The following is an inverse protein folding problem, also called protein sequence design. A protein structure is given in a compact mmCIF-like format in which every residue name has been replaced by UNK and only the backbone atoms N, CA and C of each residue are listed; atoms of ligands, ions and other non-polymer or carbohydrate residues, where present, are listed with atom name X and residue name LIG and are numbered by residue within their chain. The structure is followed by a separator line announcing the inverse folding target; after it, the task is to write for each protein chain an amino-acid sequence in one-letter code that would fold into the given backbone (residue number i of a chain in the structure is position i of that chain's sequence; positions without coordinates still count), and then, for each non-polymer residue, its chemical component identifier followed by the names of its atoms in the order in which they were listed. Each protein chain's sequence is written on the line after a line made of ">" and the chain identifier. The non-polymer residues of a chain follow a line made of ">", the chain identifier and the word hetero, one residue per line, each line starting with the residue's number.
data_IF_381715275839
#
_entry.id   IF_381715275839
#
_cell.length_a   1.000
_cell.length_b   1.000
_cell.length_c   1.000
_cell.angle_alpha   90.00
_cell.angle_beta   90.00
_cell.angle_gamma   90.00
#
_symmetry.space_group_name_H-M   'P 1'
#
loop_
_entity.id
_entity.type
_entity.pdbx_description
1 polymer ?
#
# COMPACT_ATOMS: atom_id res chain seq x y z
N UNK A 1 15.51 54.01 15.34
CA UNK A 1 15.19 52.82 15.30
C UNK A 1 13.97 51.91 15.06
N UNK A 2 13.87 51.28 14.44
CA UNK A 2 13.11 50.52 13.39
C UNK A 2 12.34 49.41 14.46
N UNK A 3 10.57 50.07 14.55
CA UNK A 3 10.18 48.79 15.11
C UNK A 3 9.60 47.68 13.97
N UNK A 4 9.84 46.20 14.42
CA UNK A 4 9.15 45.27 13.24
C UNK A 4 7.81 44.93 13.44
N UNK A 5 7.21 45.31 12.29
CA UNK A 5 5.29 44.63 12.38
C UNK A 5 5.61 43.30 12.32
N UNK A 6 4.89 42.87 13.44
CA UNK A 6 4.46 41.55 13.53
C UNK A 6 3.67 41.41 12.61
N UNK A 7 3.71 40.32 11.53
CA UNK A 7 2.35 39.55 10.79
C UNK A 7 2.10 38.35 11.80
N UNK A 8 0.59 38.77 12.11
CA UNK A 8 -0.27 38.26 11.73
C UNK A 8 -0.35 36.70 11.05
N UNK A 9 0.35 35.40 11.19
CA UNK A 9 0.21 34.18 10.46
C UNK A 9 -1.31 33.98 10.78
N UNK A 10 -2.12 33.56 9.62
CA UNK A 10 -3.45 32.87 9.55
C UNK A 10 -3.08 31.68 9.64
N UNK A 11 -3.31 31.10 10.86
CA UNK A 11 -3.55 29.48 11.11
C UNK A 11 -4.58 28.79 9.90
N UNK A 12 -4.71 28.96 9.17
CA UNK A 12 -5.96 27.91 8.42
C UNK A 12 -6.17 26.87 8.92
N UNK A 13 -6.46 26.57 9.83
CA UNK A 13 -7.35 25.23 10.21
C UNK A 13 -8.68 25.16 9.41
N UNK A 14 -8.43 24.09 8.60
CA UNK A 14 -9.46 23.39 7.80
C UNK A 14 -10.15 22.53 8.27
N UNK A 15 -11.41 23.23 8.87
CA UNK A 15 -12.45 22.64 9.61
C UNK A 15 -13.43 21.64 9.05
N UNK A 16 -13.26 20.61 9.03
CA UNK A 16 -14.17 19.08 8.36
C UNK A 16 -15.19 19.40 7.84
N UNK A 17 -15.99 19.40 6.87
CA UNK A 17 -17.49 19.95 6.59
C UNK A 17 -18.13 18.91 6.79
N UNK A 18 -19.43 19.09 7.43
CA UNK A 18 -20.47 18.43 7.90
C UNK A 18 -20.73 17.04 7.31
N UNK A 19 -20.96 17.36 5.49
CA UNK A 19 -21.06 16.46 4.37
C UNK A 19 -19.69 15.20 4.45
N UNK A 20 -18.29 15.76 5.06
CA UNK A 20 -17.26 15.17 5.07
C UNK A 20 -17.11 14.17 6.56
N UNK A 21 -18.03 14.05 7.27
CA UNK A 21 -18.01 13.42 8.50
C UNK A 21 -18.90 12.69 8.11
N UNK A 22 -19.99 12.84 7.91
CA UNK A 22 -20.96 11.84 7.20
C UNK A 22 -20.69 10.97 6.03
N UNK A 23 -19.74 11.16 5.41
CA UNK A 23 -19.61 9.99 4.49
C UNK A 23 -18.38 9.34 5.22
N UNK A 24 -17.48 9.41 6.22
CA UNK A 24 -16.92 8.62 7.15
C UNK A 24 -17.26 8.05 7.67
N UNK A 25 -18.92 8.29 8.49
CA UNK A 25 -19.64 7.63 9.52
C UNK A 25 -19.88 6.52 8.42
N UNK A 26 -20.67 7.26 7.40
CA UNK A 26 -21.50 5.46 6.39
C UNK A 26 -20.48 4.85 5.69
N UNK A 27 -19.43 5.57 5.67
CA UNK A 27 -18.06 4.45 5.24
C UNK A 27 -17.21 3.40 5.96
N UNK A 28 -17.53 4.05 7.41
CA UNK A 28 -16.81 3.08 8.70
C UNK A 28 -17.89 1.80 9.12
N UNK A 29 -19.08 2.78 8.67
CA UNK A 29 -20.49 1.58 9.18
C UNK A 29 -20.36 0.15 7.86
N UNK A 30 -20.03 0.82 6.52
CA UNK A 30 -19.55 -0.28 5.57
C UNK A 30 -18.37 -1.23 5.50
N UNK A 31 -17.50 -0.84 6.15
CA UNK A 31 -16.30 -1.55 6.85
C UNK A 31 -16.49 -2.37 7.74
N UNK A 32 -16.98 -2.08 8.83
CA UNK A 32 -17.38 -2.54 9.73
C UNK A 32 -18.25 -3.87 9.61
N UNK A 33 -19.38 -3.97 8.66
CA UNK A 33 -20.56 -4.45 8.34
C UNK A 33 -19.73 -5.64 7.07
N UNK A 34 -18.94 -5.41 6.00
CA UNK A 34 -18.62 -5.89 4.94
C UNK A 34 -17.08 -5.83 4.84
N UNK A 35 -16.50 -5.81 5.67
CA UNK A 35 -14.66 -5.74 5.42
C UNK A 35 -14.36 -6.43 6.52
N UNK A 36 -15.02 -6.34 8.08
CA UNK A 36 -13.92 -6.42 9.12
C UNK A 36 -13.97 -7.95 9.38
N UNK A 37 -14.69 -9.06 8.28
CA UNK A 37 -14.65 -10.32 8.46
C UNK A 37 -13.26 -10.91 7.83
N UNK A 38 -12.49 -10.19 6.82
CA UNK A 38 -11.34 -10.13 6.54
C UNK A 38 -9.96 -9.21 6.62
N UNK A 39 -10.27 -8.49 6.96
CA UNK A 39 -9.58 -7.17 7.18
C UNK A 39 -9.12 -6.86 8.48
N UNK A 40 -8.35 -6.29 9.42
CA UNK A 40 -8.01 -6.23 10.54
C UNK A 40 -8.39 -4.29 10.74
N UNK A 41 -9.63 -4.22 11.03
CA UNK A 41 -9.69 -2.31 10.59
C UNK A 41 -8.78 -1.63 12.20
N UNK A 42 -8.64 -2.35 13.34
CA UNK A 42 -8.01 -1.58 14.51
C UNK A 42 -6.71 -2.01 14.65
N UNK A 43 -6.20 -3.51 14.64
CA UNK A 43 -4.76 -3.69 15.06
C UNK A 43 -5.20 -4.35 16.38
N UNK A 44 -3.70 -4.29 16.62
CA UNK A 44 -2.62 -4.34 16.25
C UNK A 44 -2.36 -5.62 15.22
N UNK A 45 -1.82 -5.55 14.46
CA UNK A 45 -0.54 -6.65 13.48
C UNK A 45 -0.19 -8.04 14.15
N UNK A 46 -0.54 -8.81 13.43
CA UNK A 46 0.17 -10.12 14.49
C UNK A 46 1.38 -10.22 14.68
N UNK A 47 1.30 -10.94 16.14
CA UNK A 47 2.30 -10.61 16.95
C UNK A 47 3.38 -12.78 16.45
N UNK A 48 2.70 -13.02 15.75
CA UNK A 48 2.90 -14.92 15.56
C UNK A 48 2.79 -15.17 14.04
N UNK A 49 3.78 -15.81 13.83
CA UNK A 49 3.84 -16.69 12.63
C UNK A 49 2.18 -17.44 12.64
N UNK A 50 1.89 -18.14 13.21
CA UNK A 50 0.70 -18.65 13.18
C UNK A 50 -0.52 -17.67 12.69
N UNK A 51 -0.93 -16.91 13.32
CA UNK A 51 -1.85 -15.39 13.75
C UNK A 51 -1.75 -14.80 12.27
N UNK A 52 -0.51 -14.72 11.62
CA UNK A 52 -0.20 -13.90 10.37
C UNK A 52 -0.75 -14.94 9.29
N UNK A 53 -0.31 -15.79 9.41
CA UNK A 53 -1.03 -17.02 8.22
C UNK A 53 -2.24 -17.36 8.30
N UNK A 54 -3.15 -17.03 9.70
CA UNK A 54 -4.73 -17.20 9.53
C UNK A 54 -5.30 -15.84 8.80
N UNK A 55 -4.45 -14.65 8.62
CA UNK A 55 -5.13 -13.44 7.95
C UNK A 55 -5.87 -14.25 6.73
N UNK A 56 -6.64 -13.42 6.15
CA UNK A 56 -7.85 -13.79 5.14
C UNK A 56 -7.14 -11.98 4.07
N UNK A 57 -6.83 -11.16 4.53
CA UNK A 57 -6.82 -9.95 4.19
C UNK A 57 -5.51 -8.84 4.78
N UNK A 58 -4.89 -8.36 4.14
CA UNK A 58 -4.21 -7.10 4.88
C UNK A 58 -4.59 -6.17 5.63
N UNK A 59 -4.01 -5.93 6.14
CA UNK A 59 -4.49 -5.10 7.40
C UNK A 59 -5.01 -3.55 6.94
N UNK A 60 -6.00 -3.05 7.04
CA UNK A 60 -6.36 -1.80 6.89
C UNK A 60 -6.40 -0.77 8.21
N UNK A 61 -5.75 -0.56 9.58
CA UNK A 61 -6.04 -0.36 10.47
C UNK A 61 -4.89 1.05 10.52
N UNK A 62 -3.74 1.21 8.89
CA UNK A 62 -2.93 2.09 8.37
C UNK A 62 -3.37 2.78 6.71
N UNK A 63 -4.33 2.22 6.59
CA UNK A 63 -4.96 2.51 5.27
C UNK A 63 -4.45 3.62 4.94
N UNK A 64 -4.85 5.34 5.61
CA UNK A 64 -4.78 6.54 5.28
C UNK A 64 -3.22 6.75 5.24
N UNK A 65 -2.36 6.27 5.61
CA UNK A 65 -0.88 6.43 5.81
C UNK A 65 -0.85 5.75 4.15
N UNK A 66 -1.08 4.33 3.27
CA UNK A 66 -0.63 3.61 2.76
C UNK A 66 -0.94 3.79 1.31
N UNK A 67 -2.36 4.47 1.08
CA UNK A 67 -2.88 4.14 0.02
C UNK A 67 -3.56 6.10 -0.26
N UNK A 68 -3.05 5.92 -1.90
CA UNK A 68 -3.67 7.48 -2.23
C UNK A 68 -5.41 7.23 -2.27
N UNK A 69 -6.14 8.25 -1.75
CA UNK A 69 -7.58 8.30 -1.73
C UNK A 69 -8.44 7.74 -3.08
N UNK A 70 -7.54 8.77 -4.19
CA UNK A 70 -8.28 8.73 -5.47
C UNK A 70 -8.15 6.86 -5.99
N UNK A 71 -7.49 6.83 -5.87
CA UNK A 71 -6.97 5.12 -6.03
C UNK A 71 -8.14 4.29 -5.44
N UNK A 72 -8.29 4.43 -4.24
CA UNK A 72 -9.12 3.62 -3.25
C UNK A 72 -10.44 3.62 -3.98
N UNK A 73 -10.86 4.77 -4.48
CA UNK A 73 -11.88 4.89 -5.12
C UNK A 73 -12.63 4.31 -5.78
N UNK A 74 -11.44 4.57 -7.09
CA UNK A 74 -11.29 3.44 -8.31
C UNK A 74 -10.93 2.13 -8.49
N UNK A 75 -10.38 1.88 -7.13
CA UNK A 75 -10.24 0.13 -7.30
C UNK A 75 -11.18 -0.65 -6.56
N UNK A 76 -12.24 0.36 -4.95
CA UNK A 76 -12.96 -0.11 -4.50
C UNK A 76 -14.24 -0.24 -5.59
N UNK A 77 -14.65 -0.01 -6.76
CA UNK A 77 -15.34 -0.02 -7.96
C UNK A 77 -14.90 -1.10 -8.92
N UNK A 78 -13.65 -1.37 -9.31
CA UNK A 78 -13.66 -2.42 -10.14
C UNK A 78 -12.11 -2.61 -9.50
N UNK A 79 -12.13 -3.55 -8.21
CA UNK A 79 -11.04 -4.33 -8.09
C UNK A 79 -10.36 -5.27 -8.45
N UNK A 80 -8.91 -4.94 -9.09
CA UNK A 80 -7.99 -6.10 -9.53
C UNK A 80 -6.99 -6.51 -8.52
N UNK A 81 -6.42 -7.94 -8.56
CA UNK A 81 -5.99 -8.97 -7.76
C UNK A 81 -3.87 -7.99 -8.18
N UNK A 82 -3.97 -7.76 -6.63
CA UNK A 82 -3.20 -7.18 -6.06
C UNK A 82 -1.21 -8.03 -5.80
N UNK A 83 -1.81 -8.50 -5.49
CA UNK A 83 -0.88 -10.38 -5.17
C UNK A 83 -1.19 -11.49 -6.10
N UNK A 84 -0.41 -11.51 -6.80
CA UNK A 84 -0.72 -12.66 -8.18
C UNK A 84 -1.39 -13.89 -7.57
N UNK A 85 -0.23 -14.43 -6.11
CA UNK A 85 -0.70 -15.88 -5.66
C UNK A 85 -1.14 -15.45 -4.26
N UNK A 86 -2.50 -14.33 -3.72
CA UNK A 86 -3.09 -13.97 -2.66
C UNK A 86 -2.17 -13.55 -1.95
N UNK A 87 -3.09 -13.60 -0.58
CA UNK A 87 -2.25 -13.00 0.80
C UNK A 87 -1.25 -13.64 1.36
N UNK A 88 -1.30 -15.18 1.45
CA UNK A 88 -0.45 -16.02 1.62
C UNK A 88 -0.53 -17.30 0.42
N UNK A 89 0.53 -17.11 -0.29
CA UNK A 89 1.31 -17.60 -1.34
C UNK A 89 0.90 -19.52 -1.58
N UNK A 90 1.62 -19.48 -0.28
CA UNK A 90 1.48 -21.36 -0.17
C UNK A 90 0.36 -21.58 -0.41
N UNK A 91 -0.87 -21.18 0.18
CA UNK A 91 -2.26 -21.69 0.23
C UNK A 91 -2.49 -21.86 -1.45
N UNK A 92 -1.82 -20.84 -2.31
CA UNK A 92 -2.82 -20.96 -3.76
C UNK A 92 -1.31 -21.24 -5.04
N UNK A 93 -0.53 -22.36 -4.88
CA UNK A 93 0.11 -23.11 -5.55
C UNK A 93 -0.11 -24.57 -5.65
N UNK A 94 0.60 -24.50 -6.74
CA UNK A 94 0.16 -26.60 -6.93
C UNK A 94 1.23 -26.38 -8.57
N UNK A 95 1.85 -27.57 -7.88
CA UNK A 95 3.01 -28.25 -8.84
C UNK A 95 2.67 -28.21 -10.74
N UNK A 96 3.23 -27.00 -10.94
CA UNK A 96 3.39 -27.47 -12.58
C UNK A 96 4.64 -28.60 -13.13
N UNK A 97 4.66 -27.78 -14.88
CA UNK A 97 5.37 -29.30 -15.59
C UNK A 97 7.03 -28.70 -15.40
N UNK A 98 6.91 -27.59 -15.12
CA UNK A 98 8.59 -26.91 -14.65
C UNK A 98 8.74 -26.11 -13.35
N UNK A 99 7.95 -25.35 -12.89
CA UNK A 99 7.58 -25.09 -11.95
C UNK A 99 6.50 -24.85 -11.24
N UNK A 100 6.55 -24.46 -9.86
CA UNK A 100 5.13 -24.07 -8.80
C UNK A 100 4.60 -23.10 -9.62
N UNK A 101 3.10 -23.87 -9.84
CA UNK A 101 2.13 -22.38 -10.79
C UNK A 101 1.29 -22.01 -9.61
N UNK A 102 0.90 -20.77 -9.74
CA UNK A 102 -0.76 -20.29 -9.19
C UNK A 102 -1.91 -21.18 -9.71
N UNK A 103 -2.43 -21.59 -8.41
CA UNK A 103 -3.89 -22.55 -8.37
C UNK A 103 -4.64 -20.74 -8.55
N UNK A 104 -4.85 -20.65 -9.86
CA UNK A 104 -5.64 -19.20 -10.00
C UNK A 104 -7.50 -19.82 -9.12
N UNK A 105 -8.29 -21.33 -9.21
CA UNK A 105 -8.87 -21.62 -8.62
C UNK A 105 -9.47 -20.99 -7.26
N UNK A 106 -8.29 -21.37 -6.28
CA UNK A 106 -8.15 -21.10 -5.23
C UNK A 106 -8.32 -19.68 -4.78
N UNK A 107 -8.40 -19.07 -6.07
CA UNK A 107 -8.06 -17.35 -6.09
C UNK A 107 -9.90 -16.88 -5.73
N UNK A 108 -10.47 -16.24 -4.77
CA UNK A 108 -11.33 -15.15 -5.03
C UNK A 108 -11.09 -13.39 -4.93
N UNK A 109 -12.26 -13.50 -6.19
CA UNK A 109 -12.44 -11.79 -6.49
C UNK A 109 -12.40 -11.08 -5.17
N UNK A 110 -12.01 -9.51 -5.14
CA UNK A 110 -12.41 -9.30 -4.10
C UNK A 110 -13.83 -8.15 -4.39
N UNK A 111 -14.95 -8.42 -3.45
CA UNK A 111 -15.91 -7.62 -3.93
C UNK A 111 -16.42 -6.03 -4.18
N UNK A 112 -16.26 -5.53 -5.07
CA UNK A 112 -16.98 -3.87 -5.81
C UNK A 112 -18.16 -3.60 -4.71
N UNK A 113 -17.92 -2.12 -4.97
CA UNK A 113 -18.45 -1.36 -4.18
C UNK A 113 -18.86 -0.42 -5.18
N UNK A 114 -20.46 0.10 -5.19
CA UNK A 114 -21.10 0.80 -5.95
C UNK A 114 -20.08 2.39 -5.53
N UNK A 115 -20.09 3.75 -6.59
CA UNK A 115 -19.21 4.46 -6.48
C UNK A 115 -19.37 5.25 -5.47
N UNK A 116 -20.78 5.47 -5.05
CA UNK A 116 -20.90 6.13 -3.46
C UNK A 116 -20.64 5.46 -2.26
N UNK A 117 -20.59 3.82 -2.47
CA UNK A 117 -20.02 3.29 -0.81
C UNK A 117 -18.76 3.45 -1.55
N UNK A 118 -17.92 3.26 -2.32
CA UNK A 118 -16.48 3.37 -2.55
C UNK A 118 -15.79 5.06 -2.32
N UNK A 119 -16.62 6.05 -2.11
CA UNK A 119 -16.40 7.45 -1.72
C UNK A 119 -16.49 7.22 -0.22
N UNK A 120 -17.59 7.10 -0.09
CA UNK A 120 -17.69 6.91 1.55
C UNK A 120 -16.72 5.85 2.12
N UNK A 121 -16.14 4.64 2.00
CA UNK A 121 -15.44 3.92 2.69
C UNK A 121 -13.86 4.32 2.40
N UNK A 122 -13.67 4.81 1.04
CA UNK A 122 -12.10 5.77 1.04
C UNK A 122 -12.12 6.45 1.50
N UNK A 123 -13.01 7.76 2.14
CA UNK A 123 -13.12 8.62 3.38
C UNK A 123 -13.11 8.05 4.62
N UNK A 124 -13.70 6.83 5.02
CA UNK A 124 -13.50 6.16 6.59
C UNK A 124 -11.99 5.44 6.19
N UNK A 125 -11.28 4.69 5.06
CA UNK A 125 -9.70 4.18 4.90
C UNK A 125 -8.76 5.65 5.50
N UNK A 126 -9.02 6.09 5.29
CA UNK A 126 -8.32 7.64 4.85
C UNK A 126 -8.00 8.51 6.17
N UNK A 127 -9.11 7.69 7.40
CA UNK A 127 -9.12 8.56 8.41
C UNK A 127 -8.01 7.15 9.70
N UNK A 128 -7.85 5.75 9.02
CA UNK A 128 -7.31 4.76 9.19
C UNK A 128 -5.81 4.95 9.20
N UNK A 129 -4.96 5.69 11.30
CA UNK A 129 -3.51 6.41 10.63
C UNK A 129 -2.81 6.20 11.42
N UNK A 130 -2.72 4.90 11.96
CA UNK A 130 -2.09 3.57 13.01
C UNK A 130 -0.80 3.91 12.10
N UNK A 131 0.61 4.22 12.55
CA UNK A 131 2.07 4.34 12.73
C UNK A 131 2.17 5.65 11.80
N UNK A 132 1.86 6.60 12.63
CA UNK A 132 2.16 7.92 11.62
C UNK A 132 3.57 8.46 11.93
N UNK A 133 3.52 7.97 13.32
CA UNK A 133 5.20 7.92 13.84
C UNK A 133 6.36 7.73 12.49
N UNK A 134 6.03 6.45 12.09
CA UNK A 134 6.62 6.01 10.71
C UNK A 134 6.96 6.90 9.91
N UNK A 135 5.49 7.71 9.16
CA UNK A 135 5.83 8.17 8.25
C UNK A 135 6.17 9.56 8.43
N UNK A 136 6.10 9.94 9.74
CA UNK A 136 7.05 11.58 10.21
C UNK A 136 8.13 11.16 10.44
N UNK A 137 8.87 10.42 10.15
CA UNK A 137 10.39 9.42 10.15
C UNK A 137 10.88 9.85 8.77
N UNK A 138 9.97 9.65 7.76
CA UNK A 138 10.25 9.80 6.53
C UNK A 138 10.59 11.19 5.48
N UNK A 139 11.66 11.17 4.99
CA UNK A 139 12.18 12.61 4.21
C UNK A 139 11.80 11.92 2.86
N UNK A 140 11.29 12.36 1.86
CA UNK A 140 11.11 11.97 0.47
C UNK A 140 10.99 12.87 -0.18
N UNK A 141 12.82 13.01 -1.20
CA UNK A 141 12.83 14.60 -2.00
C UNK A 141 11.89 14.24 -2.94
N UNK A 142 11.55 14.83 -4.06
CA UNK A 142 11.26 15.23 -5.23
C UNK A 142 12.32 14.54 -6.34
N UNK A 143 12.06 13.86 -7.38
CA UNK A 143 13.05 13.40 -8.14
C UNK A 143 12.67 12.36 -8.75
N UNK A 144 14.11 11.98 -9.58
CA UNK A 144 13.75 11.06 -10.50
C UNK A 144 14.84 10.08 -11.28
N UNK A 145 14.93 8.71 -11.71
CA UNK A 145 16.00 8.28 -11.89
C UNK A 145 15.53 7.46 -13.01
N UNK A 146 16.69 7.10 -14.05
CA UNK A 146 16.41 6.29 -15.06
C UNK A 146 16.03 5.25 -15.15
N UNK A 147 14.53 4.44 -15.97
CA UNK A 147 14.35 3.25 -15.92
C UNK A 147 15.34 2.11 -15.68
N UNK A 148 16.11 2.40 -16.60
CA UNK A 148 17.20 1.08 -16.70
C UNK A 148 18.46 1.25 -15.48
N UNK A 149 18.43 2.51 -14.64
CA UNK A 149 18.94 2.44 -13.48
C UNK A 149 18.12 1.92 -12.10
N UNK A 150 16.88 2.70 -12.36
CA UNK A 150 15.96 2.29 -10.94
C UNK A 150 15.58 0.68 -11.12
N UNK A 151 15.66 -0.13 -12.48
CA UNK A 151 15.41 -1.39 -12.81
C UNK A 151 16.19 -2.18 -12.02
N UNK A 152 18.02 -1.55 -12.07
CA UNK A 152 19.14 -2.24 -11.91
C UNK A 152 18.87 -2.97 -10.15
N UNK A 153 18.72 -1.27 -9.54
CA UNK A 153 18.62 -1.09 -8.54
C UNK A 153 17.75 -1.94 -7.23
N UNK A 154 16.13 -2.41 -8.47
CA UNK A 154 14.98 -3.25 -7.44
C UNK A 154 15.59 -4.72 -7.71
N UNK A 155 16.08 -5.01 -9.47
CA UNK A 155 16.32 -6.40 -9.77
C UNK A 155 17.58 -6.56 -9.19
N UNK A 156 18.73 -6.05 -9.79
CA UNK A 156 20.30 -6.56 -9.21
C UNK A 156 20.75 -6.93 -7.99
N UNK A 157 20.43 -5.32 -7.22
CA UNK A 157 20.77 -4.79 -6.43
C UNK A 157 20.76 -5.52 -5.17
N UNK A 158 19.64 -5.39 -4.95
CA UNK A 158 18.49 -5.42 -3.97
C UNK A 158 17.62 -6.64 -4.22
N UNK A 159 17.43 -7.26 -5.27
CA UNK A 159 16.62 -8.95 -5.14
C UNK A 159 15.31 -8.91 -5.15
N UNK A 160 14.85 -7.22 -4.86
CA UNK A 160 13.18 -6.92 -4.86
C UNK A 160 12.43 -7.87 -6.36
N UNK A 161 12.96 -8.03 -6.96
CA UNK A 161 12.22 -9.10 -8.08
C UNK A 161 11.96 -10.87 -7.97
N UNK A 162 12.82 -10.98 -6.85
CA UNK A 162 12.66 -12.14 -6.82
C UNK A 162 11.46 -12.90 -6.06
N UNK A 163 10.55 -11.39 -5.20
CA UNK A 163 9.24 -11.58 -4.72
C UNK A 163 8.24 -10.85 -5.56
N UNK A 164 8.72 -9.66 -6.40
CA UNK A 164 7.41 -8.98 -7.10
C UNK A 164 7.43 -8.61 -8.31
N UNK A 165 6.51 -8.54 -8.70
CA UNK A 165 6.33 -8.42 -10.50
C UNK A 165 6.51 -6.84 -10.69
N UNK A 166 7.29 -6.20 -11.45
CA UNK A 166 7.47 -4.56 -12.31
C UNK A 166 6.78 -4.77 -13.47
N UNK A 167 6.24 -5.86 -13.89
CA UNK A 167 5.41 -5.81 -15.27
C UNK A 167 4.32 -6.89 -15.05
N UNK A 168 3.22 -6.82 -15.44
CA UNK A 168 2.30 -7.86 -15.60
C UNK A 168 3.18 -9.53 -15.77
N UNK A 169 3.81 -9.63 -16.68
CA UNK A 169 4.07 -10.80 -16.50
C UNK A 169 5.69 -10.98 -16.80
N UNK A 170 6.45 -9.98 -15.70
CA UNK A 170 8.07 -10.31 -15.40
C UNK A 170 8.02 -10.03 -14.11
N UNK A 171 8.73 -10.97 -13.37
CA UNK A 171 9.16 -10.87 -11.49
C UNK A 171 8.64 -11.85 -10.71
N UNK A 172 8.58 -12.24 -9.78
CA UNK A 172 8.14 -13.29 -8.62
C UNK A 172 6.37 -13.01 -7.99
N UNK A 173 5.65 -13.78 -7.39
CA UNK A 173 4.72 -14.25 -7.46
C UNK A 173 4.28 -14.12 -5.92
N UNK A 174 5.60 -13.93 -5.24
CA UNK A 174 4.90 -14.39 -3.60
C UNK A 174 4.31 -12.96 -3.16
N UNK A 175 5.03 -11.76 -3.98
CA UNK A 175 4.98 -10.53 -3.14
C UNK A 175 3.78 -9.62 -3.82
N UNK A 176 2.92 -8.74 -3.61
CA UNK A 176 2.50 -7.41 -4.50
C UNK A 176 3.35 -7.29 -5.50
N UNK A 177 2.42 -6.94 -6.63
CA UNK A 177 2.57 -6.23 -7.62
C UNK A 177 3.31 -5.33 -7.86
N UNK A 178 3.69 -4.88 -8.04
CA UNK A 178 4.50 -2.93 -8.45
C UNK A 178 4.34 -2.21 -9.48
N UNK A 179 3.84 -2.65 -10.60
CA UNK A 179 4.20 -1.52 -11.54
C UNK A 179 2.57 -1.17 -12.06
N UNK A 180 1.83 -0.89 -10.68
CA UNK A 180 0.78 0.07 -10.56
C UNK A 180 1.31 0.52 -9.12
N UNK A 181 2.19 0.51 -8.89
CA UNK A 181 2.66 0.69 -7.45
C UNK A 181 2.21 2.73 -7.12
N UNK A 182 2.61 3.60 -7.97
CA UNK A 182 2.83 4.90 -8.28
C UNK A 182 1.18 5.33 -8.05
N UNK A 183 0.69 4.81 -8.78
CA UNK A 183 -1.12 4.75 -8.46
C UNK A 183 -1.50 5.03 -7.11
N UNK A 184 -0.90 3.76 -6.73
CA UNK A 184 -1.59 3.06 -5.99
C UNK A 184 -1.32 3.37 -4.28
N UNK A 185 0.32 3.80 -3.87
CA UNK A 185 0.73 3.74 -2.81
C UNK A 185 1.42 5.25 -2.41
N UNK A 186 1.51 5.73 -1.40
CA UNK A 186 2.10 7.27 -0.66
C UNK A 186 3.41 7.41 -0.88
N UNK A 187 4.08 7.88 -1.18
CA UNK A 187 5.32 8.16 -1.31
C UNK A 187 6.07 7.39 -0.08
N UNK A 188 5.99 8.31 1.20
CA UNK A 188 6.08 8.63 2.36
C UNK A 188 5.72 7.31 3.28
N UNK A 189 5.05 6.04 2.44
CA UNK A 189 4.87 4.74 3.03
C UNK A 189 5.65 3.95 1.84
N UNK A 190 5.45 4.11 0.89
CA UNK A 190 7.00 3.22 0.14
C UNK A 190 8.67 3.62 1.04
N UNK A 191 8.66 4.27 1.28
CA UNK A 191 9.84 4.53 2.06
C UNK A 191 9.86 4.30 3.16
N UNK A 192 9.28 4.06 4.55
CA UNK A 192 9.48 3.92 5.17
C UNK A 192 8.75 2.31 5.14
N UNK A 193 8.12 1.72 4.81
CA UNK A 193 7.79 0.58 4.44
C UNK A 193 9.07 -0.55 3.76
N UNK A 194 9.33 0.40 3.00
CA UNK A 194 11.02 -0.32 2.40
C UNK A 194 12.30 0.03 3.41
N UNK A 195 12.14 0.98 4.70
CA UNK A 195 12.91 0.91 5.59
C UNK A 195 13.04 -0.13 6.87
N UNK A 196 11.65 -0.50 7.08
CA UNK A 196 11.87 -1.47 8.14
C UNK A 196 9.95 -1.83 7.86
N UNK A 197 9.75 -2.88 7.18
CA UNK A 197 8.66 -3.60 6.62
C UNK A 197 8.37 -4.65 7.91
N UNK A 198 8.88 -4.58 9.56
CA UNK A 198 8.65 -5.52 10.65
C UNK A 198 7.96 -4.46 11.36
N UNK A 199 8.60 -3.27 11.18
CA UNK A 199 7.42 -2.22 12.03
C UNK A 199 6.25 -1.67 11.49
N UNK A 200 6.05 -1.89 10.24
CA UNK A 200 4.58 -2.08 10.10
C UNK A 200 3.65 -3.43 10.29
N UNK A 201 4.37 -4.18 10.01
CA UNK A 201 3.85 -5.80 10.66
C UNK A 201 4.90 -6.80 11.09
N UNK A 202 5.16 -6.73 12.19
CA UNK A 202 6.01 -7.63 12.93
C UNK A 202 6.60 -8.82 12.50
N UNK A 203 5.62 -9.73 11.97
CA UNK A 203 5.67 -10.89 11.42
C UNK A 203 6.21 -11.13 9.66
N UNK A 204 5.71 -9.75 8.72
CA UNK A 204 5.79 -10.12 7.11
C UNK A 204 6.72 -10.51 6.41
N UNK A 205 6.72 -11.02 5.70
CA UNK A 205 7.67 -12.06 4.77
C UNK A 205 8.62 -10.74 4.10
N UNK A 206 8.57 -10.08 3.63
CA UNK A 206 9.27 -8.93 3.36
C UNK A 206 10.11 -8.62 4.01
N UNK A 207 11.41 -9.07 3.79
CA UNK A 207 12.81 -8.61 4.51
C UNK A 207 13.64 -7.24 4.81
N UNK A 208 13.45 -7.23 5.79
CA UNK A 208 14.34 -6.03 6.25
C UNK A 208 15.76 -5.95 5.54
N UNK A 209 16.05 -4.85 4.37
CA UNK A 209 17.27 -5.59 3.83
C UNK A 209 18.57 -4.37 4.43
N UNK A 210 17.81 -3.67 5.28
CA UNK A 210 18.64 -2.33 5.96
C UNK A 210 19.29 -1.23 4.55
N UNK A 211 18.08 -0.80 3.43
CA UNK A 211 18.67 -0.41 2.80
C UNK A 211 19.02 1.29 3.21
N UNK A 212 20.09 1.83 2.49
CA UNK A 212 20.24 2.99 2.83
C UNK A 212 19.35 4.50 2.43
N UNK A 213 18.82 5.41 2.79
CA UNK A 213 18.31 6.24 2.89
C UNK A 213 18.68 6.81 0.95
N UNK A 214 19.38 7.27 0.55
CA UNK A 214 20.01 7.02 -1.10
C UNK A 214 19.38 6.32 -2.14
N UNK A 215 19.49 5.12 -1.57
CA UNK A 215 18.71 3.76 -2.33
C UNK A 215 17.05 3.62 -2.02
N UNK A 216 16.61 4.02 -1.08
CA UNK A 216 15.40 4.26 -0.25
C UNK A 216 14.36 5.53 -1.51
N UNK A 217 15.43 6.20 -1.50
CA UNK A 217 14.59 7.46 -2.21
C UNK A 217 14.63 6.61 -4.31
N UNK A 218 15.70 6.42 -4.82
CA UNK A 218 15.71 5.93 -5.56
C UNK A 218 15.02 5.05 -6.14
N UNK A 219 14.03 3.96 -5.37
CA UNK A 219 13.20 3.41 -5.29
C UNK A 219 12.05 3.66 -5.06
N UNK A 220 11.79 4.80 -4.49
CA UNK A 220 10.59 5.66 -4.21
C UNK A 220 10.48 6.05 -5.85
N UNK A 221 11.43 6.44 -6.10
CA UNK A 221 10.88 7.73 -7.43
C UNK A 221 10.99 6.55 -8.46
N UNK A 222 11.83 5.43 -8.63
CA UNK A 222 11.47 4.28 -9.55
C UNK A 222 9.88 3.83 -9.65
N UNK A 223 9.72 3.70 -8.39
CA UNK A 223 8.28 3.32 -8.13
C UNK A 223 7.01 4.05 -8.63
N UNK A 224 7.39 5.34 -8.05
CA UNK A 224 6.56 6.69 -8.48
C UNK A 224 6.15 6.92 -10.16
N UNK A 225 7.25 6.21 -10.83
CA UNK A 225 7.18 6.21 -12.29
C UNK A 225 6.38 4.98 -12.58
N UNK A 226 5.91 4.15 -11.83
CA UNK A 226 5.21 2.96 -12.21
C UNK A 226 3.70 3.46 -11.45
N UNK A 227 3.31 3.89 -13.39
CA UNK A 227 1.68 4.04 -13.18
C UNK A 227 1.04 3.08 -14.31
N UNK A 228 0.34 2.29 -13.86
CA UNK A 228 -0.19 1.06 -14.92
C UNK A 228 0.40 1.18 -16.29
N UNK A 229 1.48 0.33 -17.46
CA UNK A 229 1.42 0.83 -18.09
C UNK A 229 0.25 -0.42 -18.75
N UNK A 230 -0.81 0.03 -19.53
CA UNK A 230 -1.45 -0.52 -20.18
C UNK A 230 -1.74 -1.79 -20.08
N UNK A 231 -2.80 -2.43 -19.90
CA UNK A 231 -3.03 -4.12 -19.83
C UNK A 231 -3.12 -3.83 -21.46
N UNK A 232 -2.51 -4.24 -22.84
CA UNK A 232 -2.64 -4.83 -23.94
C UNK A 232 -3.39 -6.35 -23.59
#
# INVERSE_FOLDING_TARGET
>A
MIRPLAGMGILLMSALSPAHADDVSAGMGILQNRCASCHNLTGPAPKTLKALWARKAPDLFYAGNKFQKSWLISWLQKPVRIRPAGEFYADHIKPGPVHDEVDESTLKPHMALTKEDAVQVAAALMTLKAHSDLIAKEHVTPGSISKTMGKMVFDKFLGCIACHRISPNYGGLSGPELYTAGERLQPAFMASYIRSPQSWDPKIWMPNKHVNDARIQQLVHYLEAMKGGNPQ
#
